data_IF_744420581109
#
_entry.id   IF_744420581109
#
_cell.length_a   1.000
_cell.length_b   1.000
_cell.length_c   1.000
_cell.angle_alpha   90.00
_cell.angle_beta   90.00
_cell.angle_gamma   90.00
#
_symmetry.space_group_name_H-M   'P 1'
#
loop_
_entity.id
_entity.type
_entity.pdbx_description
1 polymer ?
#
# COMPACT_ATOMS: atom_id res chain seq x y z
N UNK A 1 -22.02 9.76 -4.34
CA UNK A 1 -21.71 9.10 -2.41
C UNK A 1 -20.43 8.94 -2.55
N UNK A 2 -19.89 9.36 -1.84
CA UNK A 2 -18.45 9.00 -0.87
C UNK A 2 -17.91 7.81 -1.08
N UNK A 3 -16.81 7.45 -1.76
CA UNK A 3 -16.03 6.12 -1.67
C UNK A 3 -14.55 6.25 -1.28
N UNK A 4 -14.53 5.42 -1.14
CA UNK A 4 -12.97 5.00 -0.71
C UNK A 4 -12.35 3.34 -0.83
N UNK A 5 -11.38 3.21 -0.97
CA UNK A 5 -10.60 1.76 -1.93
C UNK A 5 -10.39 1.52 0.18
N UNK A 6 -10.50 0.06 0.00
CA UNK A 6 -9.42 -0.87 1.18
C UNK A 6 -8.75 -1.83 0.86
N UNK A 7 -7.46 -1.90 0.51
CA UNK A 7 -6.42 -2.81 0.41
C UNK A 7 -5.69 -3.23 1.31
N UNK A 8 -4.47 -4.06 0.84
CA UNK A 8 -3.71 -5.24 2.48
C UNK A 8 -3.01 -5.34 1.49
N UNK A 9 -1.41 -5.27 1.70
CA UNK A 9 -0.03 -5.88 1.37
C UNK A 9 -0.38 -7.50 1.45
N UNK A 10 -0.29 -8.02 -0.27
CA UNK A 10 -0.81 -9.45 0.35
C UNK A 10 0.26 -10.14 -0.62
N UNK A 11 0.40 -11.68 -0.59
CA UNK A 11 1.46 -12.09 -1.51
C UNK A 11 2.51 -12.40 -0.46
N UNK A 12 2.55 -12.41 0.85
CA UNK A 12 4.05 -11.51 1.37
C UNK A 12 4.97 -13.33 1.82
N UNK A 13 4.38 -14.42 1.45
CA UNK A 13 4.64 -15.44 2.18
C UNK A 13 6.44 -15.83 1.31
N UNK A 14 6.87 -16.82 1.12
CA UNK A 14 8.21 -17.16 0.58
C UNK A 14 8.32 -18.35 0.06
N UNK A 15 8.20 -19.26 -0.54
CA UNK A 15 8.58 -20.75 -0.92
C UNK A 15 7.42 -21.58 0.15
N UNK A 16 8.08 -22.49 0.90
CA UNK A 16 7.16 -22.99 2.54
C UNK A 16 6.50 -22.02 3.28
N UNK A 17 7.16 -21.32 3.69
CA UNK A 17 7.20 -19.95 4.54
C UNK A 17 5.74 -19.07 4.10
N UNK A 18 4.93 -19.33 4.93
CA UNK A 18 3.39 -18.49 5.27
C UNK A 18 3.63 -17.66 5.74
N UNK A 19 2.73 -16.14 5.08
CA UNK A 19 3.04 -14.96 5.95
C UNK A 19 1.38 -14.73 5.66
N UNK A 20 0.68 -14.18 6.57
CA UNK A 20 -0.65 -13.32 6.88
C UNK A 20 -1.71 -14.69 6.26
N UNK A 21 -3.03 -14.15 5.94
CA UNK A 21 -4.20 -14.56 5.47
C UNK A 21 -4.85 -14.50 4.11
N UNK A 22 -3.88 -14.13 3.69
CA UNK A 22 -4.00 -13.29 1.95
C UNK A 22 -6.00 -13.77 1.40
N UNK A 23 -5.98 -15.24 1.41
CA UNK A 23 -7.41 -16.16 0.64
C UNK A 23 -8.47 -15.34 1.56
N UNK A 24 -8.31 -14.98 2.86
CA UNK A 24 -9.53 -14.73 3.74
C UNK A 24 -9.49 -13.00 3.56
N UNK A 25 -8.54 -12.59 3.59
CA UNK A 25 -8.51 -10.98 3.62
C UNK A 25 -8.78 -10.37 2.44
N UNK A 26 -8.45 -11.17 0.95
CA UNK A 26 -8.83 -11.00 -0.56
C UNK A 26 -10.53 -10.56 -0.70
N UNK A 27 -11.32 -11.24 -0.15
CA UNK A 27 -12.75 -10.99 -0.61
C UNK A 27 -13.16 -9.97 0.41
N UNK A 28 -12.54 -9.15 1.43
CA UNK A 28 -12.40 -7.64 1.79
C UNK A 28 -12.25 -6.65 1.24
N UNK A 29 -11.57 -6.84 0.57
CA UNK A 29 -10.77 -6.11 -0.12
C UNK A 29 -11.27 -5.17 -1.28
N UNK A 30 -11.29 -4.40 -2.08
CA UNK A 30 -11.14 -3.91 -3.18
C UNK A 30 -9.75 -3.42 -4.13
N UNK A 31 -8.57 -3.45 -3.74
CA UNK A 31 -7.42 -3.14 -4.09
C UNK A 31 -6.22 -4.29 -2.91
N UNK A 32 -5.57 -4.68 -4.22
CA UNK A 32 -4.59 -6.14 -3.45
C UNK A 32 -2.91 -5.29 -3.64
N UNK A 33 -2.04 -5.05 -3.20
CA UNK A 33 -0.54 -5.13 -3.24
C UNK A 33 0.19 -6.34 -3.07
N UNK A 34 0.65 -6.53 -4.38
CA UNK A 34 1.15 -7.94 -4.28
C UNK A 34 2.63 -7.90 -4.52
N UNK A 35 3.37 -8.78 -2.78
CA UNK A 35 4.60 -8.56 -3.27
C UNK A 35 5.40 -9.13 -4.60
N UNK A 36 6.73 -8.49 -5.14
CA UNK A 36 7.34 -8.60 -6.06
C UNK A 36 8.83 -9.38 -6.47
N UNK A 37 8.88 -10.57 -5.25
CA UNK A 37 9.86 -11.09 -5.02
C UNK A 37 11.09 -11.15 -4.45
N UNK A 38 11.17 -9.05 -4.41
CA UNK A 38 12.41 -9.28 -3.77
C UNK A 38 12.79 -9.12 -1.97
N UNK A 39 11.22 -7.99 -1.35
CA UNK A 39 11.40 -8.33 -0.10
C UNK A 39 10.69 -9.39 0.53
N UNK A 40 9.52 -10.04 -0.63
CA UNK A 40 8.64 -11.01 -0.15
C UNK A 40 8.07 -12.05 -1.48
N UNK A 41 7.77 -12.82 -1.24
CA UNK A 41 6.61 -13.46 -2.80
C UNK A 41 7.51 -14.37 -3.39
N UNK A 42 6.70 -15.11 -3.97
CA UNK A 42 7.74 -16.12 -5.03
C UNK A 42 6.16 -16.29 -6.12
N UNK A 43 7.38 -16.09 -7.68
CA UNK A 43 6.43 -16.99 -8.75
C UNK A 43 5.04 -17.51 -8.17
N UNK A 44 4.67 -18.68 -7.73
CA UNK A 44 3.79 -19.33 -7.27
C UNK A 44 2.56 -19.07 -6.45
N UNK A 45 3.35 -18.18 -5.51
CA UNK A 45 2.59 -17.40 -4.37
C UNK A 45 2.20 -16.31 -5.53
N UNK A 46 2.49 -15.26 -6.05
CA UNK A 46 2.30 -14.50 -6.96
C UNK A 46 1.05 -14.48 -7.90
N UNK A 47 1.33 -15.78 -8.44
CA UNK A 47 0.47 -16.23 -9.73
C UNK A 47 -0.81 -16.58 -9.34
N UNK A 48 -1.30 -17.02 -8.10
CA UNK A 48 -1.70 -17.69 -7.16
C UNK A 48 -2.90 -16.69 -6.66
N UNK A 49 -2.57 -15.28 -6.13
CA UNK A 49 -3.16 -14.43 -5.71
C UNK A 49 -3.48 -13.37 -6.57
N UNK A 50 -2.86 -13.42 -7.78
CA UNK A 50 -3.47 -12.55 -9.33
C UNK A 50 -4.20 -13.10 -9.48
N UNK A 51 -4.68 -14.64 -9.81
CA UNK A 51 -6.00 -15.29 -10.22
C UNK A 51 -6.88 -15.01 -9.06
N UNK A 52 -6.60 -15.30 -7.91
CA UNK A 52 -7.66 -14.56 -6.92
C UNK A 52 -8.22 -13.25 -6.65
N UNK A 53 -7.72 -12.46 -7.42
CA UNK A 53 -7.72 -11.07 -7.14
C UNK A 53 -8.37 -11.29 -8.55
N UNK A 54 -8.33 -11.32 -9.64
CA UNK A 54 -8.86 -11.63 -10.81
C UNK A 54 -10.32 -11.99 -10.75
N UNK A 55 -10.24 -13.40 -10.02
CA UNK A 55 -11.99 -13.86 -9.57
C UNK A 55 -12.96 -13.10 -9.09
N UNK A 56 -12.59 -12.47 -8.06
CA UNK A 56 -12.82 -11.46 -6.45
C UNK A 56 -13.74 -10.07 -7.67
N UNK A 57 -12.63 -9.78 -8.89
CA UNK A 57 -12.72 -8.45 -8.64
C UNK A 57 -11.81 -7.38 -8.17
N UNK A 58 -11.00 -7.48 -7.07
CA UNK A 58 -9.96 -7.01 -7.13
C UNK A 58 -8.55 -6.42 -7.44
N UNK A 59 -8.36 -5.02 -7.62
CA UNK A 59 -7.73 -4.26 -8.46
C UNK A 59 -6.20 -5.05 -7.92
N UNK A 60 -5.40 -5.26 -9.01
CA UNK A 60 -4.00 -5.84 -8.53
C UNK A 60 -2.97 -4.84 -8.60
N UNK A 61 -1.99 -4.44 -8.01
CA UNK A 61 -1.20 -3.53 -7.96
C UNK A 61 0.21 -3.89 -7.53
N UNK A 62 1.38 -3.87 -8.10
CA UNK A 62 2.82 -3.93 -7.48
C UNK A 62 3.45 -3.58 -6.32
N UNK A 63 3.52 -4.42 -4.96
CA UNK A 63 4.20 -4.20 -3.71
C UNK A 63 5.80 -4.04 -3.51
N UNK A 64 6.04 -2.95 -4.03
CA UNK A 64 7.79 -2.86 -4.75
C UNK A 64 8.76 -2.99 -3.38
N UNK A 65 9.41 -3.57 -3.41
CA UNK A 65 10.50 -3.74 -2.14
C UNK A 65 11.96 -3.37 -2.55
N UNK A 66 13.00 -3.52 -1.38
CA UNK A 66 14.08 -3.87 -1.49
C UNK A 66 14.19 -4.94 -1.83
N UNK A 67 15.91 -5.07 -2.56
CA UNK A 67 15.98 -6.82 -2.51
C UNK A 67 16.93 -6.98 -0.76
N UNK A 68 15.83 -7.38 -0.01
CA UNK A 68 15.90 -7.79 1.50
C UNK A 68 14.88 -8.69 1.97
N UNK A 69 15.28 -10.04 1.04
CA UNK A 69 14.31 -11.46 2.07
C UNK A 69 14.36 -11.65 3.19
N UNK A 70 14.84 -11.58 3.94
CA UNK A 70 15.88 -11.40 4.80
C UNK A 70 15.03 -10.55 6.34
N UNK A 71 15.24 -9.05 5.89
CA UNK A 71 14.86 -7.98 6.55
C UNK A 71 13.41 -7.82 5.98
N UNK A 72 12.53 -8.49 5.45
CA UNK A 72 11.68 -8.42 4.46
C UNK A 72 11.18 -6.99 4.18
N UNK A 73 11.88 -6.39 3.59
CA UNK A 73 12.47 -5.29 2.72
C UNK A 73 12.29 -4.18 4.05
N UNK A 74 12.19 -4.64 5.19
CA UNK A 74 11.96 -3.53 6.22
C UNK A 74 13.40 -3.01 6.67
N UNK A 75 14.50 -3.34 6.11
CA UNK A 75 15.88 -2.42 6.47
C UNK A 75 16.26 -1.25 5.07
N UNK A 76 16.57 -0.53 5.72
CA UNK A 76 17.48 0.57 4.72
C UNK A 76 18.40 0.05 4.35
N UNK A 77 18.58 0.33 2.70
CA UNK A 77 19.69 0.03 1.55
C UNK A 77 19.91 1.27 1.35
N UNK A 78 21.55 0.96 1.08
CA UNK A 78 22.38 2.16 0.50
C UNK A 78 22.34 1.62 -1.47
N UNK A 79 21.60 2.00 -1.90
CA UNK A 79 21.64 1.67 -3.58
C UNK A 79 21.65 2.74 -4.17
N UNK A 80 22.09 3.18 -5.23
CA UNK A 80 22.38 4.51 -6.13
C UNK A 80 20.95 4.26 -6.69
N UNK A 81 20.27 5.52 -6.66
CA UNK A 81 19.10 5.69 -6.99
C UNK A 81 18.38 4.98 -9.06
N UNK A 82 19.83 4.93 -9.52
CA UNK A 82 19.37 4.25 -10.74
C UNK A 82 19.81 3.21 -11.23
N UNK A 83 20.27 2.20 -9.87
CA UNK A 83 20.37 1.44 -9.89
C UNK A 83 18.91 0.57 -9.04
N UNK A 84 18.28 1.32 -8.79
CA UNK A 84 16.82 1.09 -7.49
C UNK A 84 15.91 1.10 -8.37
N UNK A 85 15.81 2.28 -9.43
CA UNK A 85 14.87 2.44 -10.83
C UNK A 85 15.23 1.55 -11.11
N UNK A 86 15.81 0.72 -11.82
CA UNK A 86 16.27 -0.86 -12.73
C UNK A 86 15.19 -1.50 -11.41
N UNK A 87 15.96 -2.10 -10.43
CA UNK A 87 15.12 -2.80 -9.75
C UNK A 87 13.36 -2.13 -9.54
N UNK A 88 12.76 -1.40 -9.57
CA UNK A 88 11.46 -1.15 -8.89
C UNK A 88 10.93 -1.23 -10.73
N UNK A 89 11.35 -1.33 -12.08
CA UNK A 89 10.63 -1.45 -13.01
C UNK A 89 11.16 -3.41 -13.08
N UNK A 90 12.08 -3.72 -12.85
CA UNK A 90 11.79 -4.90 -12.76
C UNK A 90 10.74 -6.04 -12.19
N UNK A 91 10.57 -5.66 -10.46
CA UNK A 91 9.52 -6.08 -9.86
C UNK A 91 7.92 -5.55 -10.76
N UNK A 92 7.80 -4.33 -11.08
CA UNK A 92 6.22 -3.95 -12.01
C UNK A 92 6.61 -5.08 -13.47
N UNK A 93 7.61 -5.37 -14.13
CA UNK A 93 7.51 -6.03 -14.82
C UNK A 93 7.53 -7.41 -14.61
N UNK A 94 7.71 -7.95 -13.58
CA UNK A 94 8.02 -9.20 -13.06
C UNK A 94 5.92 -9.07 -12.81
N UNK A 95 5.03 -8.37 -12.31
CA UNK A 95 3.88 -8.77 -11.61
C UNK A 95 3.13 -8.33 -12.67
N UNK A 96 3.59 -7.48 -13.62
CA UNK A 96 2.95 -7.39 -14.85
C UNK A 96 2.60 -7.89 -16.22
N UNK A 97 4.07 -8.78 -16.18
CA UNK A 97 3.63 -9.97 -16.93
C UNK A 97 2.76 -11.08 -16.73
N UNK A 98 3.37 -11.60 -15.27
CA UNK A 98 1.94 -12.32 -14.69
C UNK A 98 0.49 -12.31 -14.53
N UNK A 99 0.17 -11.05 -14.46
CA UNK A 99 -0.88 -10.38 -14.51
C UNK A 99 -1.39 -10.60 -15.93
N UNK A 100 -0.94 -9.69 -16.43
CA UNK A 100 -1.07 -10.17 -18.07
C UNK A 100 -1.42 -11.23 -18.55
N UNK A 101 -0.48 -12.59 -18.30
CA UNK A 101 -0.59 -13.97 -18.80
C UNK A 101 -1.80 -14.56 -17.73
N UNK A 102 -2.23 -13.56 -16.59
CA UNK A 102 -3.73 -14.82 -15.73
C UNK A 102 -5.02 -14.13 -16.55
N UNK A 103 -4.83 -12.93 -17.75
CA UNK A 103 -5.29 -12.21 -17.96
C UNK A 103 -6.64 -11.29 -17.33
N UNK A 104 -5.34 -10.66 -16.55
CA UNK A 104 -5.84 -9.52 -15.96
C UNK A 104 -4.85 -8.37 -16.56
N UNK A 105 -4.75 -6.99 -15.76
CA UNK A 105 -3.98 -5.61 -15.72
C UNK A 105 -3.57 -5.40 -14.29
N UNK A 106 -2.47 -4.99 -14.08
CA UNK A 106 -2.10 -4.42 -13.25
C UNK A 106 -2.74 -2.89 -12.89
N UNK A 107 -3.07 -2.14 -12.08
CA UNK A 107 -3.57 -0.82 -12.03
C UNK A 107 -3.02 0.14 -11.37
N UNK A 108 -2.39 -0.20 -10.18
CA UNK A 108 -1.62 0.63 -9.64
C UNK A 108 -0.04 -0.35 -8.99
N UNK A 109 0.70 0.53 -7.91
CA UNK A 109 1.65 0.20 -7.29
C UNK A 109 2.07 0.98 -5.85
N UNK A 110 2.45 0.14 -5.11
CA UNK A 110 2.94 0.88 -3.60
C UNK A 110 4.11 0.05 -3.71
N UNK A 111 4.93 1.21 -2.70
CA UNK A 111 6.53 0.77 -2.15
C UNK A 111 6.61 0.56 -0.98
N UNK A 112 6.77 -0.97 -0.82
CA UNK A 112 6.99 -1.99 0.75
C UNK A 112 7.86 -1.01 1.70
N UNK A 113 8.05 -1.44 3.08
CA UNK A 113 8.69 -1.23 3.99
C UNK A 113 9.58 0.23 3.77
N UNK A 114 11.08 -0.26 4.32
CA UNK A 114 11.73 1.02 4.16
C UNK A 114 11.92 1.80 2.86
N UNK A 115 11.78 1.16 1.64
CA UNK A 115 11.57 1.72 0.39
C UNK A 115 10.80 2.98 0.70
N UNK A 116 9.41 2.27 0.96
CA UNK A 116 8.28 3.50 0.91
C UNK A 116 8.62 4.91 1.97
N UNK A 117 8.84 4.49 3.12
CA UNK A 117 9.19 5.41 3.91
C UNK A 117 10.41 6.35 3.71
N UNK A 118 11.10 5.87 2.76
CA UNK A 118 12.52 6.39 2.32
C UNK A 118 12.22 7.25 1.52
N UNK A 119 11.40 6.96 0.49
CA UNK A 119 10.99 7.74 -0.95
C UNK A 119 9.57 8.78 -0.17
N UNK A 120 9.01 8.67 0.33
CA UNK A 120 8.45 9.75 1.07
C UNK A 120 8.90 10.92 1.81
N UNK A 121 10.15 10.87 2.01
CA UNK A 121 10.75 11.96 3.10
C UNK A 121 12.22 12.16 2.18
N UNK A 122 12.49 11.78 1.24
CA UNK A 122 13.56 12.34 0.14
C UNK A 122 13.11 12.47 -1.35
N UNK A 123 12.88 13.51 -1.58
CA UNK A 123 12.00 13.99 -2.68
C UNK A 123 13.28 14.05 -3.97
N UNK A 124 14.67 13.98 -4.19
CA UNK A 124 15.26 13.22 -5.30
C UNK A 124 14.97 12.04 -5.24
N UNK A 125 14.82 11.48 -4.70
CA UNK A 125 14.41 9.86 -4.96
C UNK A 125 13.23 9.60 -5.25
N UNK A 126 12.09 10.15 -4.56
CA UNK A 126 10.69 9.77 -5.22
C UNK A 126 10.76 10.46 -6.36
N UNK A 127 11.42 11.58 -6.94
CA UNK A 127 11.19 12.32 -8.63
C UNK A 127 12.06 10.76 -9.42
N UNK A 128 13.63 10.89 -9.08
CA UNK A 128 14.08 9.35 -9.85
C UNK A 128 13.54 7.89 -9.92
N UNK A 129 12.53 7.66 -8.97
CA UNK A 129 11.75 6.74 -9.24
C UNK A 129 10.74 6.27 -9.57
N UNK A 130 10.06 7.32 -9.23
CA UNK A 130 8.57 8.20 -9.76
C UNK A 130 8.87 8.04 -11.50
N UNK A 131 9.70 8.70 -11.80
CA UNK A 131 10.36 8.66 -13.65
C UNK A 131 9.83 7.43 -13.76
N UNK A 132 10.94 6.34 -13.34
CA UNK A 132 11.08 5.42 -13.72
C UNK A 132 9.66 4.42 -13.56
N UNK A 133 9.09 4.75 -12.60
CA UNK A 133 7.25 3.72 -13.26
C UNK A 133 6.70 4.52 -14.29
N UNK A 134 6.62 6.30 -14.07
CA UNK A 134 6.53 7.08 -15.52
C UNK A 134 6.74 6.09 -16.78
N UNK A 135 8.19 5.57 -17.41
CA UNK A 135 8.99 5.30 -17.87
C UNK A 135 8.25 3.83 -18.34
N UNK A 136 8.12 3.21 -17.23
CA UNK A 136 7.41 1.73 -16.99
C UNK A 136 6.28 1.81 -18.23
N UNK A 137 4.93 2.30 -17.22
CA UNK A 137 3.72 2.80 -17.25
C UNK A 137 2.84 3.80 -16.66
N UNK A 138 3.00 5.14 -17.45
CA UNK A 138 2.45 6.22 -16.91
C UNK A 138 0.78 5.98 -16.54
N UNK A 139 0.12 4.90 -16.48
CA UNK A 139 -0.68 4.83 -16.74
C UNK A 139 -1.38 4.21 -15.29
N UNK A 140 -0.39 3.38 -14.59
CA UNK A 140 -0.13 3.13 -13.31
C UNK A 140 -0.54 4.46 -11.91
N UNK A 141 -1.47 3.83 -11.01
CA UNK A 141 -2.07 4.41 -9.72
C UNK A 141 -0.66 4.30 -9.18
N UNK A 142 -0.03 5.60 -8.30
CA UNK A 142 0.68 5.18 -7.42
C UNK A 142 0.08 5.73 -5.73
N UNK A 143 0.00 4.16 -5.31
CA UNK A 143 -0.46 4.61 -3.44
C UNK A 143 0.81 4.67 -2.98
N UNK A 144 0.47 5.45 -2.29
CA UNK A 144 2.02 6.08 -1.25
C UNK A 144 0.90 6.80 0.15
N UNK A 145 1.64 6.31 1.69
CA UNK A 145 1.53 7.61 2.48
C UNK A 145 1.13 8.88 2.58
N UNK A 146 0.51 9.58 2.74
CA UNK A 146 0.73 11.54 3.11
C UNK A 146 2.38 11.52 2.63
N UNK A 147 2.69 12.24 1.43
CA UNK A 147 3.95 12.88 1.36
C UNK A 147 3.76 14.00 0.51
N UNK A 148 4.61 14.83 0.94
CA UNK A 148 5.03 16.34 -0.33
C UNK A 148 6.25 15.72 -1.46
N UNK A 149 6.66 14.82 -0.87
CA UNK A 149 7.96 14.22 -2.18
C UNK A 149 7.24 13.70 -3.04
N UNK A 150 6.27 12.59 -2.86
CA UNK A 150 5.55 11.47 -3.33
C UNK A 150 4.34 12.90 -4.28
N UNK A 151 4.00 13.39 -3.39
CA UNK A 151 3.19 14.37 -4.26
C UNK A 151 3.45 15.09 -5.57
N UNK A 152 4.83 15.80 -5.29
CA UNK A 152 5.20 16.67 -6.34
C UNK A 152 5.85 15.77 -7.36
N UNK A 153 6.74 14.74 -6.75
CA UNK A 153 6.78 13.45 -7.76
C UNK A 153 6.50 13.29 -8.64
N UNK A 154 4.93 12.62 -8.35
CA UNK A 154 3.68 11.91 -9.01
C UNK A 154 3.75 13.42 -10.03
N UNK A 155 2.73 14.46 -9.76
CA UNK A 155 2.63 15.62 -10.63
C UNK A 155 3.65 15.98 -12.00
N UNK A 156 4.99 15.75 -10.88
CA UNK A 156 5.98 16.36 -12.12
C UNK A 156 6.08 15.06 -13.50
N UNK A 157 5.94 13.92 -13.10
CA UNK A 157 5.99 12.75 -13.95
C UNK A 157 4.43 12.11 -14.50
N UNK A 158 3.28 13.25 -14.08
CA UNK A 158 2.42 12.65 -14.76
C UNK A 158 0.85 11.62 -14.41
N UNK A 159 1.76 11.06 -13.43
CA UNK A 159 1.45 10.07 -12.45
C UNK A 159 0.21 10.42 -11.83
N UNK A 160 -0.92 9.10 -11.62
CA UNK A 160 -1.82 9.53 -10.74
C UNK A 160 -1.60 9.08 -9.14
N UNK A 161 -1.51 9.99 -7.86
CA UNK A 161 -1.24 9.54 -6.78
C UNK A 161 -2.27 9.43 -5.97
N UNK A 162 -2.48 8.66 -5.51
CA UNK A 162 -3.96 8.10 -4.64
C UNK A 162 -3.07 8.08 -3.08
N UNK A 163 -3.48 8.74 -1.95
CA UNK A 163 -3.20 8.87 -0.66
C UNK A 163 -4.04 7.87 0.35
N UNK A 164 -2.82 6.92 0.63
CA UNK A 164 -3.36 5.69 1.63
C UNK A 164 -3.25 5.95 2.85
N UNK A 165 -4.43 5.90 3.60
CA UNK A 165 -3.61 5.98 5.17
C UNK A 165 -3.94 4.74 5.70
N UNK A 166 -2.46 4.41 6.33
CA UNK A 166 -2.21 3.18 6.98
C UNK A 166 -3.10 3.01 8.75
N UNK A 167 -4.40 2.28 8.88
CA UNK A 167 -4.81 2.04 9.91
C UNK A 167 -4.52 1.81 11.34
N UNK A 168 -3.62 1.00 11.35
CA UNK A 168 -2.80 0.51 12.64
C UNK A 168 -1.70 1.40 12.95
N UNK A 169 -0.86 2.56 11.50
CA UNK A 169 0.46 2.81 11.87
C UNK A 169 -0.28 4.44 12.52
N UNK A 170 0.62 4.73 13.28
CA UNK A 170 1.08 6.34 13.85
C UNK A 170 1.85 7.13 12.67
N UNK A 171 0.98 8.13 12.73
CA UNK A 171 2.24 9.46 11.90
C UNK A 171 2.72 10.51 12.67
N UNK A 172 3.57 11.12 12.19
CA UNK A 172 4.03 12.38 13.12
C UNK A 172 3.10 13.50 12.70
N UNK A 173 3.62 14.75 13.27
CA UNK A 173 3.00 15.89 12.61
C UNK A 173 2.78 16.27 11.33
N UNK A 174 4.29 15.90 11.04
CA UNK A 174 4.35 15.74 9.23
C UNK A 174 3.36 15.18 8.50
N UNK A 175 2.88 13.75 9.27
CA UNK A 175 2.12 13.09 8.02
C UNK A 175 2.79 11.76 8.24
N UNK A 176 3.87 11.41 8.38
CA UNK A 176 5.04 10.90 8.04
C UNK A 176 4.58 9.55 8.91
N UNK A 177 4.88 8.29 8.70
CA UNK A 177 4.73 7.17 9.12
C UNK A 177 5.71 7.17 9.91
N UNK A 178 5.20 6.97 11.95
CA UNK A 178 6.50 6.79 12.09
C UNK A 178 7.41 5.85 12.82
N UNK A 179 8.72 5.54 13.02
CA UNK A 179 9.42 4.35 12.76
C UNK A 179 8.83 3.40 13.60
N UNK A 180 8.77 2.38 13.19
CA UNK A 180 8.30 0.79 13.94
C UNK A 180 9.07 0.28 15.15
N UNK A 181 10.03 0.62 14.74
CA UNK A 181 11.18 0.73 16.17
C UNK A 181 10.69 1.65 17.74
N UNK A 182 9.66 3.07 17.36
CA UNK A 182 9.36 3.67 18.28
C UNK A 182 8.35 3.05 18.81
N UNK A 183 7.94 3.40 20.27
CA UNK A 183 6.79 2.78 21.03
C UNK A 183 5.39 3.79 20.50
N UNK A 184 4.83 2.67 20.34
CA UNK A 184 3.39 3.51 19.90
C UNK A 184 3.01 3.53 18.33
N UNK A 185 4.40 3.30 17.39
CA UNK A 185 4.16 3.58 16.35
C UNK A 185 3.29 2.12 15.37
N UNK A 186 3.02 1.17 16.20
CA UNK A 186 1.87 0.54 15.72
C UNK A 186 1.13 0.28 16.82
N UNK A 187 -0.02 0.24 16.17
CA UNK A 187 -1.49 0.46 16.99
C UNK A 187 -2.35 -1.23 17.20
N UNK A 188 -1.80 -1.86 17.78
CA UNK A 188 -2.57 -3.27 17.98
C UNK A 188 -4.19 -3.15 18.63
N UNK A 189 -4.58 -2.10 19.18
CA UNK A 189 -5.70 -2.31 19.36
C UNK A 189 -7.07 -1.83 18.44
N UNK A 190 -7.95 -3.35 18.33
CA UNK A 190 -8.70 -2.64 17.50
C UNK A 190 -9.84 -1.67 17.60
N UNK A 191 -10.07 -1.27 18.69
CA UNK A 191 -11.16 -0.30 18.80
C UNK A 191 -10.25 1.21 18.73
N UNK A 192 -8.98 1.19 19.15
CA UNK A 192 -8.35 2.32 18.06
C UNK A 192 -8.16 2.49 16.52
N UNK A 193 -7.70 1.39 16.10
CA UNK A 193 -7.51 1.43 14.91
C UNK A 193 -9.10 2.01 13.90
N UNK A 194 -10.09 1.68 14.56
CA UNK A 194 -11.54 1.34 14.26
C UNK A 194 -11.78 3.51 14.51
N UNK A 195 -11.36 3.87 15.74
CA UNK A 195 -11.72 4.71 15.96
C UNK A 195 -10.80 5.82 15.03
N UNK A 196 -10.08 5.19 14.68
CA UNK A 196 -9.01 6.36 13.41
C UNK A 196 -9.79 6.33 12.46
N UNK A 197 -10.12 5.59 11.93
CA UNK A 197 -11.07 4.99 10.49
C UNK A 197 -12.07 5.66 10.85
N UNK A 198 -13.26 5.54 11.55
CA UNK A 198 -14.01 6.67 12.08
C UNK A 198 -13.58 7.98 11.82
N UNK A 199 -12.74 8.35 12.64
CA UNK A 199 -12.49 10.12 12.65
C UNK A 199 -12.13 10.23 11.52
N UNK A 200 -11.25 9.91 10.65
CA UNK A 200 -10.67 10.21 8.88
C UNK A 200 -12.22 10.39 7.93
N UNK A 201 -13.11 9.49 8.43
CA UNK A 201 -14.27 9.30 7.45
C UNK A 201 -15.21 10.19 7.74
N UNK A 202 -14.99 10.73 8.89
CA UNK A 202 -16.43 11.52 9.31
C UNK A 202 -16.05 13.16 9.31
N UNK A 203 -14.44 13.29 9.21
CA UNK A 203 -14.11 14.49 9.64
C UNK A 203 -12.99 14.62 8.36
N UNK A 204 -12.50 14.00 7.58
CA UNK A 204 -10.88 14.04 7.31
C UNK A 204 -9.77 14.28 7.94
N UNK A 205 -9.53 13.89 9.10
CA UNK A 205 -8.68 14.00 10.09
C UNK A 205 -7.95 12.73 10.52
N UNK A 206 -6.84 12.85 11.12
CA UNK A 206 -6.32 11.55 11.79
C UNK A 206 -5.21 12.29 13.13
N UNK A 207 -5.59 11.86 14.41
CA UNK A 207 -4.39 12.55 15.29
C UNK A 207 -3.49 11.67 15.54
N UNK A 208 -2.30 12.75 14.91
CA UNK A 208 -0.84 12.14 15.29
C UNK A 208 -0.36 11.43 16.79
N UNK A 209 1.02 10.64 16.82
CA UNK A 209 1.48 10.24 17.86
C UNK A 209 1.96 11.74 19.02
N UNK A 210 2.07 12.44 18.77
CA UNK A 210 2.03 13.96 19.27
C UNK A 210 0.71 14.28 19.75
N UNK A 211 -0.06 14.09 19.83
CA UNK A 211 -1.87 14.44 19.89
C UNK A 211 -1.87 15.21 19.07
N UNK A 212 -1.58 15.34 17.95
CA UNK A 212 -1.66 17.16 17.27
C UNK A 212 -3.36 16.44 16.39
N UNK A 213 -4.06 17.23 15.60
CA UNK A 213 -5.01 16.70 14.91
C UNK A 213 -4.63 17.34 12.86
N UNK A 214 -4.24 15.70 12.41
CA UNK A 214 -4.26 16.35 11.21
C UNK A 214 -5.15 16.09 9.67
N UNK A 215 -4.88 17.24 9.16
CA UNK A 215 -5.95 17.34 7.67
C UNK A 215 -5.59 15.95 6.71
N UNK A 216 -6.26 14.86 6.27
CA UNK A 216 -5.47 13.89 5.49
C UNK A 216 -6.72 13.71 4.60
N UNK A 217 -6.18 13.96 3.04
CA UNK A 217 -7.40 13.71 2.78
C UNK A 217 -6.87 12.34 1.65
N UNK A 218 -7.50 10.82 2.27
CA UNK A 218 -7.13 9.92 2.23
C UNK A 218 -8.13 9.28 0.92
N UNK A 219 -7.47 8.47 0.21
CA UNK A 219 -8.49 7.97 -0.66
C UNK A 219 -8.30 6.73 -0.84
N UNK A 220 -7.54 6.08 0.12
CA UNK A 220 -7.37 4.36 0.67
C UNK A 220 -7.30 3.91 2.06
N UNK A 221 -7.34 3.06 2.07
CA UNK A 221 -7.54 2.23 4.01
C UNK A 221 -6.91 1.31 3.53
N UNK A 222 -5.29 1.17 4.01
CA UNK A 222 -4.33 0.15 4.61
C UNK A 222 -4.90 -0.76 5.69
N UNK A 223 -5.19 -2.21 5.21
CA UNK A 223 -5.21 -2.97 6.28
C UNK A 223 -3.85 -3.92 6.55
N UNK A 224 -2.73 -4.35 7.52
CA UNK A 224 -1.68 -4.99 7.26
C UNK A 224 -2.15 -6.19 7.62
N UNK A 225 -2.36 -7.28 6.31
CA UNK A 225 -2.21 -8.66 6.38
C UNK A 225 -1.56 -9.93 7.13
N UNK A 226 -0.20 -9.12 8.23
CA UNK A 226 0.77 -9.75 8.65
C UNK A 226 0.45 -9.65 10.16
N UNK A 227 -0.02 -8.75 10.90
CA UNK A 227 -0.64 -8.34 12.25
C UNK A 227 -1.91 -9.84 12.88
N UNK A 228 -1.17 -10.24 13.38
CA UNK A 228 -2.49 -10.80 14.01
C UNK A 228 -3.70 -10.53 14.48
N UNK A 229 -5.36 -10.60 14.10
CA UNK A 229 -6.81 -10.31 14.10
C UNK A 229 -6.84 -9.21 12.97
N UNK A 230 -5.72 -9.18 11.98
CA UNK A 230 -5.72 -8.64 10.77
C UNK A 230 -7.59 -8.96 9.95
N UNK A 231 -7.65 -9.96 10.10
CA UNK A 231 -8.85 -10.28 9.23
C UNK A 231 -9.71 -9.83 10.16
N UNK A 232 -10.06 -9.71 11.37
CA UNK A 232 -11.29 -9.13 12.06
C UNK A 232 -11.16 -7.81 12.03
N UNK A 233 -9.97 -6.79 11.89
CA UNK A 233 -9.96 -5.89 11.80
C UNK A 233 -10.29 -5.13 10.44
N UNK A 234 -10.06 -6.42 9.35
CA UNK A 234 -10.59 -5.75 7.59
C UNK A 234 -11.94 -5.59 7.70
N UNK A 235 -12.60 -6.44 8.72
CA UNK A 235 -14.37 -6.84 8.46
C UNK A 235 -15.21 -5.56 9.13
N UNK A 236 -14.01 -5.45 10.68
CA UNK A 236 -14.88 -4.22 11.39
C UNK A 236 -14.56 -2.60 10.65
N UNK A 237 -13.28 -2.48 9.88
CA UNK A 237 -13.08 -1.55 8.98
C UNK A 237 -14.18 -1.42 7.93
N UNK A 238 -14.12 -2.59 7.34
CA UNK A 238 -15.58 -2.13 6.10
C UNK A 238 -16.78 -1.89 6.73
N UNK A 239 -17.07 -2.96 7.89
CA UNK A 239 -18.57 -2.63 8.22
C UNK A 239 -18.59 -0.76 8.63
N UNK A 240 -17.65 -0.24 9.22
CA UNK A 240 -17.58 0.97 9.37
C UNK A 240 -17.25 1.93 8.54
N UNK A 241 -16.67 1.53 6.81
CA UNK A 241 -17.00 2.54 6.32
C UNK A 241 -18.67 2.19 5.43
N UNK A 242 -18.96 0.92 5.72
CA UNK A 242 -20.58 1.04 5.42
C UNK A 242 -21.67 1.77 6.01
N UNK A 243 -21.15 1.53 7.55
CA UNK A 243 -21.82 2.51 8.31
C UNK A 243 -21.93 4.15 8.17
N UNK A 244 -21.02 4.35 7.87
CA UNK A 244 -20.55 5.82 7.72
C UNK A 244 -21.26 6.55 5.97
N UNK A 245 -21.76 5.37 5.50
CA UNK A 245 -22.46 5.72 4.03
C UNK A 245 -22.08 5.99 3.15
N UNK A 246 -20.02 5.23 3.24
CA UNK A 246 -19.23 5.48 1.86
C UNK A 246 -19.12 3.97 1.16
N UNK A 247 -18.84 3.80 -0.02
CA UNK A 247 -18.72 2.92 -1.04
C UNK A 247 -17.47 2.39 -0.95
N UNK A 248 -17.08 0.86 -1.12
CA UNK A 248 -16.08 0.65 -1.12
C UNK A 248 -15.77 0.46 -2.60
N UNK A 249 -14.16 0.71 -2.99
CA UNK A 249 -14.45 0.78 -4.61
C UNK A 249 -13.09 0.67 -5.03
N UNK A 250 -12.58 -0.19 -6.04
CA UNK A 250 -11.08 -0.16 -6.33
C UNK A 250 -10.13 0.86 -6.53
N UNK A 251 -9.29 0.78 -6.73
CA UNK A 251 -8.36 2.37 -6.75
C UNK A 251 -8.48 2.94 -8.17
N UNK A 252 -8.59 2.12 -9.26
CA UNK A 252 -8.96 2.58 -10.57
C UNK A 252 -10.12 2.77 -10.88
N UNK A 253 -10.81 2.47 -10.20
CA UNK A 253 -12.43 3.06 -10.12
C UNK A 253 -13.03 4.62 -9.71
N UNK A 254 -11.71 5.72 -8.27
CA UNK A 254 -12.16 6.00 -7.73
C UNK A 254 -12.10 7.46 -8.51
N UNK A 255 -13.29 7.72 -8.39
CA UNK A 255 -13.59 9.40 -9.08
C UNK A 255 -13.07 9.91 -8.77
N UNK A 256 -12.46 12.22 -9.25
CA UNK A 256 -11.85 12.68 -9.00
C UNK A 256 -13.19 13.83 -8.64
#
# INVERSE_FOLDING_TARGET
MRSIDLNADLGEGFGPWRMGADESLLPLLSSANIACGFHAGDSSIMDRTIRTAIRLGVDIGAHVGYPDLQGFGRRPMQIESGELAAMVIYQLGALGGMARAAGGQMTHMSFHGALGNRIAADAALADALLQAVAAYDAGLIISSSPSAAMVTAAAMHGLRLRTTFLADRACDREGLLVPRSRPGAVIHDPRQVAARVCQLLAEGTVTSIEGERLAIAADSILVHGDTEGALDLARHIRETIRQAGVRVQPLSQLEH
#
